data_IF_548332234143
#
_entry.id   IF_548332234143
#
_cell.length_a   1.000
_cell.length_b   1.000
_cell.length_c   1.000
_cell.angle_alpha   90.00
_cell.angle_beta   90.00
_cell.angle_gamma   90.00
#
_symmetry.space_group_name_H-M   'P 1'
#
loop_
_entity.id
_entity.type
_entity.pdbx_description
1 polymer ?
#
# COMPACT_ATOMS: atom_id res chain seq x y z
N UNK A 1 20.42 -44.47 -49.42
CA UNK A 1 20.07 -43.04 -48.74
C UNK A 1 18.42 -43.76 -47.99
N UNK A 2 18.00 -43.84 -47.04
CA UNK A 2 16.27 -43.62 -46.56
C UNK A 2 15.69 -42.47 -47.60
N UNK A 3 14.06 -42.88 -47.93
CA UNK A 3 13.61 -41.94 -48.19
C UNK A 3 13.07 -40.96 -47.22
N UNK A 4 13.02 -39.13 -47.21
CA UNK A 4 12.61 -38.42 -46.51
C UNK A 4 10.93 -38.85 -46.15
N UNK A 5 10.93 -38.56 -45.27
CA UNK A 5 9.10 -38.72 -44.76
C UNK A 5 9.10 -37.20 -45.26
N UNK A 6 8.18 -36.98 -46.02
CA UNK A 6 6.88 -35.54 -46.24
C UNK A 6 6.02 -35.39 -44.96
N UNK A 7 5.49 -34.64 -44.26
CA UNK A 7 4.46 -34.13 -43.22
C UNK A 7 3.59 -33.25 -43.85
N UNK A 8 3.08 -33.81 -44.66
CA UNK A 8 1.51 -32.88 -45.16
C UNK A 8 0.63 -34.09 -45.54
N UNK A 9 -0.31 -34.64 -43.90
CA UNK A 9 -1.27 -34.73 -43.59
C UNK A 9 -2.18 -33.74 -43.00
N UNK A 10 -3.59 -34.03 -43.68
CA UNK A 10 -4.52 -33.15 -42.41
C UNK A 10 -4.71 -33.67 -41.51
N UNK A 11 -4.64 -32.53 -40.30
CA UNK A 11 -5.03 -32.70 -38.68
C UNK A 11 -6.07 -32.89 -38.58
N UNK A 12 -6.65 -34.55 -38.37
CA UNK A 12 -7.56 -35.01 -37.94
C UNK A 12 -7.69 -34.97 -36.92
N UNK A 13 -9.07 -34.90 -36.25
CA UNK A 13 -9.56 -34.83 -35.21
C UNK A 13 -9.25 -35.90 -34.22
N UNK A 14 -9.05 -36.99 -34.18
CA UNK A 14 -8.08 -38.13 -33.89
C UNK A 14 -6.42 -37.84 -33.38
N UNK A 15 -6.21 -37.00 -34.39
CA UNK A 15 -4.76 -36.97 -34.28
C UNK A 15 -4.46 -35.91 -33.08
N UNK A 16 -5.42 -35.16 -32.82
CA UNK A 16 -5.48 -33.86 -31.61
C UNK A 16 -5.51 -35.15 -30.45
N UNK A 17 -6.01 -35.78 -30.20
CA UNK A 17 -6.56 -36.85 -29.00
C UNK A 17 -5.25 -37.86 -28.85
N UNK A 18 -4.75 -38.16 -29.95
CA UNK A 18 -3.59 -39.01 -30.11
C UNK A 18 -2.40 -38.01 -29.40
N UNK A 19 -2.36 -36.85 -30.01
CA UNK A 19 -1.24 -36.04 -29.39
C UNK A 19 -1.39 -35.51 -27.81
N UNK A 20 -2.96 -35.23 -27.50
CA UNK A 20 -2.95 -34.78 -26.20
C UNK A 20 -2.63 -36.38 -25.01
N UNK A 21 -3.52 -37.33 -25.47
CA UNK A 21 -2.79 -38.95 -25.00
C UNK A 21 -0.91 -38.84 -24.81
N UNK A 22 -0.35 -38.97 -26.29
CA UNK A 22 0.85 -38.41 -25.83
C UNK A 22 1.40 -37.56 -24.90
N UNK A 23 0.98 -36.50 -25.04
CA UNK A 23 1.47 -35.37 -24.19
C UNK A 23 0.88 -35.58 -22.56
N UNK A 24 -0.02 -36.06 -22.39
CA UNK A 24 -0.27 -36.54 -21.16
C UNK A 24 0.05 -37.85 -20.67
N UNK A 25 0.96 -38.79 -21.82
CA UNK A 25 1.91 -39.94 -20.75
C UNK A 25 3.35 -39.28 -20.58
N UNK A 26 3.64 -38.09 -21.35
CA UNK A 26 4.99 -37.32 -21.18
C UNK A 26 4.95 -36.54 -19.97
N UNK A 27 4.10 -36.01 -19.22
CA UNK A 27 3.69 -35.13 -18.25
C UNK A 27 3.37 -36.60 -17.07
N UNK A 28 3.36 -37.41 -17.05
CA UNK A 28 2.78 -38.27 -16.10
C UNK A 28 4.66 -39.42 -16.29
N UNK A 29 4.90 -39.09 -16.96
CA UNK A 29 6.45 -40.09 -16.86
C UNK A 29 7.13 -38.68 -16.17
N UNK A 30 6.94 -37.62 -16.81
CA UNK A 30 7.71 -36.47 -16.01
C UNK A 30 7.66 -36.13 -14.64
N UNK A 31 6.38 -36.48 -14.31
CA UNK A 31 5.80 -36.56 -12.80
C UNK A 31 6.51 -37.27 -11.86
N UNK A 32 6.43 -38.85 -12.56
CA UNK A 32 6.76 -39.87 -11.92
C UNK A 32 8.72 -40.22 -11.63
N UNK A 33 9.15 -39.29 -13.18
CA UNK A 33 10.34 -39.31 -12.42
C UNK A 33 11.10 -38.42 -11.52
N UNK A 34 10.27 -37.19 -11.71
CA UNK A 34 10.56 -35.82 -10.77
C UNK A 34 10.65 -36.21 -9.36
N UNK A 35 9.56 -37.08 -9.27
CA UNK A 35 9.38 -37.84 -7.66
C UNK A 35 9.96 -38.81 -7.68
N UNK A 36 10.41 -39.24 -7.98
CA UNK A 36 11.33 -41.00 -8.50
C UNK A 36 13.15 -39.77 -8.29
N UNK A 37 13.63 -38.92 -8.14
CA UNK A 37 14.23 -38.17 -8.60
C UNK A 37 15.55 -38.29 -9.42
N UNK A 38 14.95 -39.04 -10.46
CA UNK A 38 15.96 -39.63 -11.67
C UNK A 38 15.55 -38.71 -12.69
N UNK A 39 16.82 -38.09 -13.38
CA UNK A 39 17.12 -36.91 -14.54
C UNK A 39 16.20 -37.39 -16.15
N UNK A 40 15.57 -36.75 -16.93
CA UNK A 40 14.53 -36.73 -17.56
C UNK A 40 15.88 -37.25 -18.62
N UNK A 41 15.86 -38.99 -18.74
CA UNK A 41 16.89 -39.52 -20.17
C UNK A 41 16.07 -39.00 -21.44
N UNK A 42 16.87 -37.83 -22.05
CA UNK A 42 16.90 -37.37 -23.51
C UNK A 42 17.22 -38.81 -24.06
N UNK A 43 16.40 -39.43 -25.12
CA UNK A 43 16.66 -40.31 -26.02
C UNK A 43 17.57 -40.54 -27.06
N UNK A 44 18.78 -41.00 -27.09
CA UNK A 44 20.02 -40.83 -27.91
C UNK A 44 20.59 -40.41 -26.99
N UNK A 45 21.32 -39.98 -25.86
CA UNK A 45 21.92 -40.13 -24.84
C UNK A 45 22.22 -41.13 -24.03
N UNK A 46 24.07 -41.16 -24.04
CA UNK A 46 24.89 -41.59 -23.33
C UNK A 46 24.63 -41.75 -21.94
N UNK A 47 23.87 -42.87 -21.46
CA UNK A 47 23.75 -43.06 -19.96
C UNK A 47 24.38 -42.45 -19.08
N UNK A 48 24.75 -41.34 -18.44
CA UNK A 48 25.65 -41.23 -17.42
C UNK A 48 25.90 -41.36 -16.32
N UNK A 49 25.83 -42.07 -15.74
CA UNK A 49 25.77 -42.59 -14.35
C UNK A 49 25.68 -41.98 -13.74
N UNK A 50 24.29 -42.45 -12.45
CA UNK A 50 23.31 -41.80 -11.26
C UNK A 50 24.42 -41.08 -10.21
N UNK A 51 25.29 -40.77 -10.16
CA UNK A 51 26.29 -40.13 -9.14
C UNK A 51 26.95 -38.91 -10.09
N UNK A 52 26.56 -37.86 -10.84
CA UNK A 52 27.18 -37.02 -11.06
C UNK A 52 26.67 -35.65 -10.54
N UNK A 53 26.96 -34.84 -9.44
CA UNK A 53 25.67 -33.66 -8.99
C UNK A 53 25.85 -32.61 -10.44
N UNK A 54 24.70 -32.39 -10.30
CA UNK A 54 23.87 -31.63 -11.38
C UNK A 54 25.04 -30.33 -11.64
N UNK A 55 25.16 -29.60 -12.60
CA UNK A 55 25.97 -28.82 -13.44
C UNK A 55 25.62 -27.77 -12.52
N UNK A 56 26.72 -26.91 -12.47
CA UNK A 56 26.75 -25.59 -11.40
C UNK A 56 25.64 -24.46 -11.62
N UNK A 57 25.12 -24.50 -12.98
CA UNK A 57 24.20 -23.45 -13.59
C UNK A 57 23.05 -24.46 -13.31
N UNK A 58 22.36 -25.98 -13.05
CA UNK A 58 21.72 -26.18 -12.72
C UNK A 58 21.17 -25.99 -11.23
N UNK A 59 22.25 -25.94 -10.67
CA UNK A 59 22.43 -25.89 -8.91
C UNK A 59 21.73 -24.64 -8.18
N UNK A 60 20.45 -25.02 -7.57
CA UNK A 60 19.50 -24.09 -6.98
C UNK A 60 21.03 -23.76 -5.58
N UNK A 61 20.43 -22.04 -5.60
CA UNK A 61 21.56 -21.25 -4.52
C UNK A 61 21.38 -21.66 -3.11
N UNK A 62 22.29 -21.71 -2.59
CA UNK A 62 22.15 -22.08 -1.32
C UNK A 62 21.09 -20.95 -0.20
N UNK A 63 19.63 -21.72 0.13
CA UNK A 63 19.30 -20.67 0.82
C UNK A 63 18.11 -19.84 -0.43
N UNK A 64 17.99 -20.55 -1.79
CA UNK A 64 16.73 -19.99 -2.62
C UNK A 64 15.46 -20.73 -1.99
N UNK A 65 15.56 -21.89 -1.91
CA UNK A 65 14.54 -22.91 -1.33
C UNK A 65 13.73 -21.96 -0.08
N UNK A 66 15.03 -21.74 0.85
CA UNK A 66 14.08 -21.36 2.12
C UNK A 66 13.44 -19.80 1.84
N UNK A 67 14.45 -18.86 1.25
CA UNK A 67 13.66 -17.62 0.86
C UNK A 67 12.63 -17.83 -0.05
N UNK A 68 12.58 -18.87 -1.26
CA UNK A 68 11.31 -19.00 -1.59
C UNK A 68 10.02 -19.26 -1.12
N UNK A 69 10.40 -20.35 -0.01
CA UNK A 69 9.40 -20.33 1.17
C UNK A 69 8.77 -19.69 2.29
N UNK A 70 9.94 -18.59 2.42
CA UNK A 70 9.65 -17.19 3.07
C UNK A 70 8.80 -16.27 2.13
N UNK A 71 8.83 -16.14 0.96
CA UNK A 71 8.32 -15.53 0.44
C UNK A 71 7.07 -15.88 -0.43
N UNK A 72 6.97 -17.38 0.08
CA UNK A 72 5.22 -17.79 -0.53
C UNK A 72 4.52 -17.64 0.73
N UNK A 73 3.88 -16.37 0.51
CA UNK A 73 2.65 -16.29 1.33
C UNK A 73 1.80 -17.46 2.18
N UNK A 74 2.27 -18.02 2.68
CA UNK A 74 1.39 -18.41 3.48
C UNK A 74 0.46 -17.61 3.97
N UNK A 75 -0.62 -17.56 3.14
CA UNK A 75 -1.68 -17.07 3.82
C UNK A 75 -2.76 -17.85 4.66
N UNK A 76 -1.80 -18.32 5.99
CA UNK A 76 -1.89 -19.10 7.58
C UNK A 76 -3.01 -18.02 7.47
N UNK A 77 -3.37 -18.73 8.10
CA UNK A 77 -4.77 -17.96 9.11
C UNK A 77 -4.51 -17.38 10.32
N UNK A 78 -3.60 -15.97 10.56
CA UNK A 78 -3.00 -15.64 11.75
C UNK A 78 -4.24 -15.09 12.29
N UNK A 79 -5.06 -15.54 13.76
CA UNK A 79 -6.10 -14.87 14.10
C UNK A 79 -5.43 -13.63 14.74
N UNK A 80 -4.38 -13.60 14.72
CA UNK A 80 -3.31 -12.12 15.87
C UNK A 80 -3.49 -11.05 14.61
N UNK A 81 -3.43 -10.95 13.45
CA UNK A 81 -3.57 -9.78 13.11
C UNK A 81 -4.84 -9.01 12.19
N UNK A 82 -5.99 -9.78 13.26
CA UNK A 82 -7.17 -9.19 12.88
C UNK A 82 -7.47 -8.92 11.22
N UNK A 83 -6.79 -9.99 10.61
CA UNK A 83 -7.32 -9.93 8.58
C UNK A 83 -8.72 -11.23 9.03
N UNK A 84 -9.78 -10.63 9.04
CA UNK A 84 -11.25 -11.73 8.57
C UNK A 84 -10.81 -12.56 7.37
N UNK A 85 -11.31 -13.59 8.29
CA UNK A 85 -11.12 -15.20 7.41
C UNK A 85 -11.53 -14.93 6.01
N UNK A 86 -10.27 -15.17 4.73
CA UNK A 86 -10.32 -14.53 3.38
C UNK A 86 -11.88 -15.72 2.87
N UNK A 87 -12.68 -16.12 3.22
CA UNK A 87 -13.80 -16.68 2.85
C UNK A 87 -15.28 -15.70 3.41
N UNK A 88 -14.98 -15.37 4.59
CA UNK A 88 -15.90 -14.09 5.15
C UNK A 88 -15.46 -12.79 4.19
N UNK A 89 -14.15 -12.35 3.92
CA UNK A 89 -13.93 -11.54 3.15
C UNK A 89 -14.54 -11.77 1.60
N UNK A 90 -14.56 -12.64 0.80
CA UNK A 90 -15.19 -13.33 -0.06
C UNK A 90 -16.59 -13.02 -0.14
N UNK A 91 -17.27 -13.95 0.78
CA UNK A 91 -18.89 -13.63 0.98
C UNK A 91 -18.87 -11.80 1.27
N UNK A 92 -18.27 -11.37 1.71
CA UNK A 92 -18.99 -9.46 2.03
C UNK A 92 -18.35 -9.06 0.46
N UNK A 93 -17.57 -9.39 -0.17
CA UNK A 93 -17.10 -8.65 -2.00
C UNK A 93 -18.30 -9.35 -2.94
N UNK A 94 -19.29 -10.94 -2.61
CA UNK A 94 -20.37 -11.30 -3.25
C UNK A 94 -21.25 -10.54 -2.86
N UNK A 95 -21.23 -10.14 -1.61
CA UNK A 95 -22.53 -9.47 -1.09
C UNK A 95 -22.55 -8.06 -1.78
N UNK A 96 -21.56 -7.07 -1.38
CA UNK A 96 -21.33 -6.34 -2.20
C UNK A 96 -21.70 -6.27 -3.59
N UNK A 97 -20.80 -6.72 -4.35
CA UNK A 97 -21.62 -7.05 -5.46
C UNK A 97 -22.67 -6.84 -6.29
N UNK A 98 -23.18 -8.01 -5.61
CA UNK A 98 -24.59 -8.27 -6.00
C UNK A 98 -25.35 -6.70 -5.46
N UNK A 99 -25.66 -6.09 -4.46
CA UNK A 99 -25.97 -4.94 -4.18
C UNK A 99 -25.63 -3.91 -5.29
N UNK A 100 -24.44 -3.23 -5.55
CA UNK A 100 -23.91 -2.86 -6.29
C UNK A 100 -24.56 -3.08 -8.01
N UNK A 101 -24.21 -4.15 -8.60
CA UNK A 101 -24.97 -4.77 -9.82
C UNK A 101 -26.71 -4.61 -9.44
N UNK A 102 -27.25 -4.73 -8.55
CA UNK A 102 -29.14 -4.01 -8.39
C UNK A 102 -28.77 -2.65 -8.67
N UNK A 103 -28.07 -1.64 -8.38
CA UNK A 103 -28.04 -0.17 -8.01
C UNK A 103 -27.39 -0.15 -9.43
N UNK A 104 -26.98 -0.45 -10.25
CA UNK A 104 -26.80 -0.44 -11.57
C UNK A 104 -27.89 -0.81 -12.64
N UNK A 105 -28.38 -1.56 -12.30
CA UNK A 105 -29.79 -2.01 -13.12
C UNK A 105 -31.02 -0.97 -12.26
N UNK A 106 -30.39 -0.34 -11.61
CA UNK A 106 -32.06 1.11 -11.76
C UNK A 106 -32.14 0.53 -10.26
N UNK A 107 -31.90 -0.72 -9.58
CA UNK A 107 -33.35 -1.16 -8.52
C UNK A 107 -32.74 -0.70 -7.19
N UNK A 108 -33.17 -0.85 -5.99
CA UNK A 108 -33.06 -0.03 -5.05
C UNK A 108 -31.84 -1.09 -4.46
N UNK A 109 -31.61 -2.38 -4.40
CA UNK A 109 -30.12 -3.12 -3.81
C UNK A 109 -30.93 -3.44 -2.38
N UNK A 110 -31.77 -3.18 -1.70
CA UNK A 110 -32.25 -2.80 -0.59
C UNK A 110 -31.37 -1.41 0.61
N UNK A 111 -31.32 -0.38 -0.75
CA UNK A 111 -30.90 1.06 0.61
C UNK A 111 -32.19 1.64 0.17
N UNK A 112 -31.78 2.79 1.20
CA UNK A 112 -32.70 3.77 1.35
C UNK A 112 -32.40 4.40 0.08
N UNK A 113 -33.77 5.55 -0.69
CA UNK A 113 -33.37 6.30 -1.98
C UNK A 113 -32.22 7.29 -1.26
N UNK A 114 -32.53 8.09 -0.16
CA UNK A 114 -31.32 8.70 0.44
C UNK A 114 -30.16 8.26 0.64
N UNK A 115 -29.34 7.11 1.03
CA UNK A 115 -28.58 6.09 1.45
C UNK A 115 -27.72 5.68 -0.18
N UNK A 116 -29.16 5.90 -1.46
CA UNK A 116 -28.23 5.40 -2.45
C UNK A 116 -27.35 6.96 -3.16
N UNK A 117 -28.06 8.48 -2.83
CA UNK A 117 -27.90 9.52 -3.34
C UNK A 117 -26.89 9.95 -2.04
N UNK A 118 -26.42 9.30 -0.97
CA UNK A 118 -24.92 9.92 -0.28
C UNK A 118 -24.04 8.61 -1.09
N UNK A 119 -24.27 8.19 -2.19
CA UNK A 119 -23.19 7.37 -2.62
C UNK A 119 -22.33 8.43 -3.11
N UNK A 120 -21.09 7.92 -3.37
CA UNK A 120 -19.78 8.86 -4.08
C UNK A 120 -20.34 8.29 -5.52
N UNK A 121 -20.64 7.65 -5.80
CA UNK A 121 -21.03 6.78 -7.24
C UNK A 121 -22.55 7.27 -7.79
N UNK A 122 -22.11 8.45 -8.82
CA UNK A 122 -23.83 8.56 -9.77
C UNK A 122 -24.25 7.55 -10.57
N UNK A 123 -24.91 6.28 -10.40
CA UNK A 123 -25.19 5.54 -10.90
C UNK A 123 -26.00 5.66 -12.27
N UNK A 124 -27.12 7.02 -12.15
CA UNK A 124 -28.43 7.26 -12.92
C UNK A 124 -27.29 8.21 -14.21
N UNK A 125 -26.21 8.56 -14.06
CA UNK A 125 -25.25 9.56 -15.01
C UNK A 125 -25.29 8.71 -16.56
N UNK A 126 -24.37 7.59 -15.83
CA UNK A 126 -23.89 6.39 -16.33
C UNK A 126 -25.34 5.88 -17.20
N UNK A 127 -26.46 5.40 -16.96
CA UNK A 127 -27.62 5.49 -17.37
C UNK A 127 -28.67 6.27 -18.51
N UNK A 128 -28.35 7.74 -17.97
CA UNK A 128 -28.77 8.80 -18.70
C UNK A 128 -27.99 9.48 -19.87
N UNK A 129 -26.62 9.42 -19.68
CA UNK A 129 -25.56 9.78 -20.46
C UNK A 129 -25.33 9.22 -22.42
N UNK A 130 -26.25 7.83 -22.53
CA UNK A 130 -26.24 7.65 -23.28
C UNK A 130 -25.01 7.12 -23.83
N UNK A 131 -24.13 7.23 -23.47
CA UNK A 131 -22.90 7.60 -24.18
C UNK A 131 -22.36 6.22 -24.86
N UNK A 132 -22.10 5.80 -26.36
CA UNK A 132 -21.41 4.60 -26.69
C UNK A 132 -20.31 4.57 -27.03
N UNK A 133 -19.45 4.97 -25.63
CA UNK A 133 -17.98 5.03 -25.70
C UNK A 133 -17.68 3.53 -24.49
N UNK A 134 -17.16 2.91 -25.25
CA UNK A 134 -16.02 1.87 -24.80
C UNK A 134 -15.99 0.84 -23.92
N UNK A 135 -16.93 0.94 -23.10
CA UNK A 135 -17.03 -0.53 -22.20
C UNK A 135 -18.15 -1.32 -21.94
N UNK A 136 -18.36 -2.09 -23.50
CA UNK A 136 -19.52 -2.88 -23.45
C UNK A 136 -18.34 -4.10 -23.00
N UNK A 137 -18.40 -4.70 -21.39
CA UNK A 137 -18.40 -6.07 -20.97
C UNK A 137 -20.39 -5.91 -21.25
N UNK A 138 -20.62 -6.18 -22.04
CA UNK A 138 -21.48 -7.13 -22.20
C UNK A 138 -20.63 -9.04 -21.98
N UNK A 139 -20.62 -8.79 -21.23
CA UNK A 139 -21.44 -10.22 -20.69
C UNK A 139 -22.50 -10.18 -20.75
N UNK A 140 -22.51 -10.98 -22.19
CA UNK A 140 -23.65 -11.90 -22.40
C UNK A 140 -24.28 -12.77 -21.53
N UNK A 141 -24.68 -12.45 -20.48
CA UNK A 141 -25.21 -13.76 -19.66
C UNK A 141 -26.33 -14.04 -20.62
N UNK A 142 -25.61 -15.14 -21.15
CA UNK A 142 -26.66 -16.19 -22.12
C UNK A 142 -28.04 -16.56 -20.83
N UNK A 143 -29.15 -15.86 -21.30
CA UNK A 143 -30.39 -16.50 -20.82
C UNK A 143 -30.07 -17.79 -21.74
N UNK A 144 -29.32 -18.65 -21.19
CA UNK A 144 -29.76 -20.09 -21.06
C UNK A 144 -30.86 -20.43 -19.91
N UNK A 145 -31.93 -20.65 -19.93
CA UNK A 145 -32.93 -21.77 -19.22
C UNK A 145 -32.52 -22.55 -18.98
N UNK A 146 -31.35 -23.02 -17.76
CA UNK A 146 -31.05 -24.14 -17.68
C UNK A 146 -31.94 -24.00 -15.79
N UNK A 147 -33.12 -24.75 -15.79
CA UNK A 147 -33.58 -25.05 -14.49
C UNK A 147 -32.38 -26.04 -13.62
N UNK A 148 -31.66 -24.99 -13.13
CA UNK A 148 -30.68 -25.48 -11.68
C UNK A 148 -31.70 -25.03 -10.64
N UNK A 149 -31.99 -25.77 -9.32
CA UNK A 149 -32.72 -25.31 -8.23
C UNK A 149 -32.14 -24.85 -7.83
N UNK A 150 -32.09 -23.56 -7.52
CA UNK A 150 -31.95 -22.25 -7.32
C UNK A 150 -31.85 -23.03 -5.36
N UNK A 151 -30.14 -23.06 -4.93
CA UNK A 151 -30.23 -23.07 -3.87
C UNK A 151 -31.12 -22.43 -2.99
N UNK A 152 -31.74 -22.71 -2.06
CA UNK A 152 -32.81 -21.15 -1.56
C UNK A 152 -31.27 -19.94 -0.83
N UNK A 153 -31.40 -19.01 -1.78
CA UNK A 153 -31.04 -18.03 -1.22
C UNK A 153 -32.15 -17.47 0.16
N UNK A 154 -31.75 -18.01 1.33
CA UNK A 154 -32.22 -18.04 2.71
C UNK A 154 -33.34 -16.63 2.70
N UNK A 155 -34.24 -16.71 2.28
CA UNK A 155 -35.41 -15.48 2.00
C UNK A 155 -35.51 -14.60 3.83
N UNK A 156 -34.24 -14.98 4.20
CA UNK A 156 -34.55 -14.38 6.24
C UNK A 156 -33.86 -13.30 6.48
N UNK A 157 -33.80 -12.38 5.43
CA UNK A 157 -33.11 -11.06 5.67
C UNK A 157 -33.74 -9.49 4.24
N UNK A 158 -34.40 -10.37 3.37
CA UNK A 158 -35.00 -9.23 2.09
C UNK A 158 -36.53 -8.90 2.37
N UNK A 159 -37.18 -8.17 3.21
CA UNK A 159 -38.45 -7.76 3.62
C UNK A 159 -39.43 -7.77 2.47
N UNK A 160 -40.25 -8.30 2.06
CA UNK A 160 -41.26 -8.24 1.10
C UNK A 160 -42.22 -6.88 1.38
N UNK A 161 -42.27 -6.23 0.67
CA UNK A 161 -42.64 -4.90 0.46
C UNK A 161 -43.60 -4.85 -1.03
N UNK A 162 -44.70 -3.89 -0.38
CA UNK A 162 -45.99 -3.54 -1.35
C UNK A 162 -45.87 -2.90 -2.10
N UNK A 163 -45.19 -2.55 -3.55
CA UNK A 163 -44.82 -1.78 -4.65
C UNK A 163 -46.16 -1.69 -5.51
N UNK A 164 -46.13 -0.45 -5.79
CA UNK A 164 -46.96 -0.29 -6.90
C UNK A 164 -46.25 -0.23 -8.34
N UNK A 165 -46.85 -1.16 -8.60
CA UNK A 165 -46.60 -0.89 -10.26
C UNK A 165 -46.68 0.10 -11.28
N UNK A 166 -46.31 0.46 -12.46
CA UNK A 166 -46.77 1.49 -13.47
C UNK A 166 -47.92 1.78 -13.76
N UNK A 167 -48.77 0.19 -13.46
CA UNK A 167 -50.01 0.14 -13.71
C UNK A 167 -51.13 0.22 -13.08
N UNK A 168 -50.45 0.93 -11.65
CA UNK A 168 -51.74 0.60 -10.52
C UNK A 168 -51.99 -0.12 -9.72
N UNK A 169 -51.09 -1.49 -10.26
CA UNK A 169 -51.35 -2.66 -9.18
C UNK A 169 -50.32 -2.95 -8.11
N UNK A 170 -50.52 -3.18 -6.93
CA UNK A 170 -50.39 -3.20 -5.68
C UNK A 170 -49.73 -4.91 -5.97
N UNK A 171 -48.33 -5.03 -6.02
CA UNK A 171 -47.46 -6.58 -5.81
C UNK A 171 -46.85 -6.34 -4.38
N UNK A 172 -46.55 -7.19 -3.80
CA UNK A 172 -44.95 -7.66 -3.01
C UNK A 172 -44.20 -8.21 -3.38
N UNK A 173 -42.86 -7.51 -3.40
CA UNK A 173 -41.74 -7.44 -4.29
C UNK A 173 -40.63 -7.49 -2.74
N UNK A 174 -39.57 -8.32 -3.17
CA UNK A 174 -38.51 -8.33 -2.13
C UNK A 174 -38.33 -6.28 -2.06
N UNK A 175 -37.66 -6.33 -1.14
CA UNK A 175 -36.96 -4.34 -0.88
C UNK A 175 -36.19 -4.37 -1.94
N UNK A 176 -34.79 -5.15 -2.18
CA UNK A 176 -33.86 -4.87 -3.02
C UNK A 176 -34.62 -4.86 -4.31
N UNK A 177 -35.18 -5.19 -4.50
CA UNK A 177 -35.54 -5.42 -6.11
C UNK A 177 -36.75 -4.24 -6.98
N UNK A 178 -37.41 -3.71 -5.72
CA UNK A 178 -38.00 -2.43 -6.06
C UNK A 178 -37.23 -1.29 -6.67
N UNK A 179 -37.92 -0.82 -8.42
CA UNK A 179 -37.49 0.06 -9.03
C UNK A 179 -36.74 1.65 -8.43
N UNK A 180 -35.62 2.00 -8.94
CA UNK A 180 -35.12 3.32 -7.66
C UNK A 180 -36.54 4.43 -8.35
N UNK A 181 -36.78 5.17 -7.64
CA UNK A 181 -38.02 6.16 -7.44
C UNK A 181 -39.15 5.62 -7.04
N UNK A 182 -39.53 4.26 -7.61
CA UNK A 182 -41.10 4.07 -7.45
C UNK A 182 -41.67 3.90 -5.89
N UNK A 183 -42.84 4.58 -5.68
CA UNK A 183 -43.39 4.65 -4.17
C UNK A 183 -43.98 3.37 -4.04
N UNK A 184 -43.15 3.34 -3.17
CA UNK A 184 -43.43 2.57 -2.13
C UNK A 184 -43.24 2.63 -0.68
N UNK A 185 -44.11 2.47 0.26
CA UNK A 185 -44.52 2.69 1.60
C UNK A 185 -43.60 1.53 2.22
N UNK A 186 -42.29 1.86 2.45
CA UNK A 186 -41.32 1.78 3.43
C UNK A 186 -41.95 1.38 4.85
N UNK A 187 -42.03 0.08 5.13
CA UNK A 187 -42.81 -0.43 6.88
C UNK A 187 -41.91 -0.08 7.85
N UNK A 188 -40.47 0.01 7.80
CA UNK A 188 -39.17 0.98 8.60
C UNK A 188 -38.87 1.95 8.63
N UNK A 189 -39.38 2.73 7.60
CA UNK A 189 -39.12 4.18 7.61
C UNK A 189 -39.77 4.99 8.55
N UNK A 190 -39.15 5.89 9.27
CA UNK A 190 -39.69 6.76 10.63
C UNK A 190 -41.11 7.38 9.79
N UNK A 191 -42.08 6.82 10.16
CA UNK A 191 -43.50 7.80 10.02
C UNK A 191 -43.31 9.31 10.50
N UNK A 192 -43.22 10.29 9.09
CA UNK A 192 -43.11 11.51 9.16
C UNK A 192 -42.46 11.59 8.14
N UNK A 193 -42.02 11.09 7.35
CA UNK A 193 -40.87 11.38 5.58
C UNK A 193 -41.91 11.34 4.48
N UNK A 194 -42.80 11.85 4.47
CA UNK A 194 -43.74 11.53 3.57
C UNK A 194 -42.97 12.32 2.19
N UNK A 195 -42.62 12.04 1.36
CA UNK A 195 -42.26 12.03 -0.49
C UNK A 195 -43.05 13.48 -1.07
N UNK A 196 -43.69 13.67 -0.15
CA UNK A 196 -44.86 14.78 -0.91
C UNK A 196 -44.28 16.32 -0.30
N UNK A 197 -43.02 16.24 -0.42
CA UNK A 197 -42.61 18.21 -0.10
C UNK A 197 -41.39 18.30 -1.25
N UNK A 198 -41.90 18.84 -2.13
CA UNK A 198 -41.04 20.26 -2.73
C UNK A 198 -40.69 21.20 -1.87
N UNK A 199 -39.56 21.63 -2.11
CA UNK A 199 -38.64 22.88 -1.54
C UNK A 199 -39.29 23.30 0.18
N UNK A 200 -38.15 22.73 1.20
CA UNK A 200 -38.05 23.43 2.07
C UNK A 200 -36.77 23.56 2.25
N UNK A 201 -36.29 24.70 2.69
CA UNK A 201 -34.49 24.65 2.74
C UNK A 201 -33.90 24.40 4.38
N UNK A 202 -33.25 22.93 4.27
CA UNK A 202 -32.74 22.23 5.26
C UNK A 202 -31.91 23.12 5.98
N UNK A 203 -31.81 23.92 6.90
CA UNK A 203 -31.21 24.54 8.01
C UNK A 203 -29.81 23.70 8.39
N UNK A 204 -29.15 23.62 7.92
CA UNK A 204 -27.91 23.18 9.16
C UNK A 204 -27.61 23.56 9.90
N UNK A 205 -27.53 23.09 11.30
CA UNK A 205 -27.23 23.67 12.25
C UNK A 205 -26.20 23.26 12.96
N UNK A 206 -24.96 23.61 12.48
CA UNK A 206 -23.37 23.51 12.82
C UNK A 206 -23.51 22.89 14.08
N UNK A 207 -23.06 21.31 14.68
CA UNK A 207 -22.98 21.27 15.90
C UNK A 207 -21.35 21.84 15.74
N UNK A 208 -21.04 22.85 16.88
CA UNK A 208 -19.77 23.58 17.11
C UNK A 208 -18.95 22.65 18.40
N UNK A 209 -17.75 22.07 17.64
CA UNK A 209 -16.92 21.37 18.81
C UNK A 209 -16.23 22.40 19.57
N UNK A 210 -16.13 23.53 20.45
CA UNK A 210 -15.94 24.27 21.32
C UNK A 210 -14.50 24.01 21.94
N UNK A 211 -13.60 23.92 21.06
CA UNK A 211 -11.90 23.25 21.54
C UNK A 211 -10.86 23.98 20.46
N UNK A 212 -10.89 25.10 20.09
CA UNK A 212 -9.78 25.72 18.97
C UNK A 212 -9.98 27.43 19.41
N UNK A 213 -9.04 27.77 20.43
CA UNK A 213 -9.00 29.36 20.80
C UNK A 213 -9.43 29.83 19.46
N UNK A 214 -10.26 30.93 19.32
CA UNK A 214 -10.42 31.92 17.88
C UNK A 214 -9.63 33.27 18.57
N UNK A 215 -8.24 32.75 17.82
CA UNK A 215 -7.60 33.76 17.67
C UNK A 215 -7.41 34.70 16.76
N UNK A 216 -7.79 36.23 16.30
CA UNK A 216 -7.87 36.92 15.27
C UNK A 216 -9.31 36.58 15.03
N UNK A 217 -10.34 37.80 15.32
CA UNK A 217 -11.65 38.01 14.42
C UNK A 217 -11.24 38.04 12.93
N UNK A 218 -11.38 36.83 12.66
CA UNK A 218 -11.80 36.58 10.91
C UNK A 218 -12.67 37.44 10.63
N UNK A 219 -12.11 37.68 9.98
CA UNK A 219 -13.43 38.82 8.64
C UNK A 219 -14.74 37.79 8.61
N UNK A 220 -16.12 39.10 8.38
CA UNK A 220 -17.01 37.78 7.86
C UNK A 220 -16.81 37.39 6.56
N UNK A 221 -17.92 36.31 6.16
CA UNK A 221 -17.38 35.75 4.62
C UNK A 221 -18.35 36.82 3.89
N UNK A 222 -17.26 37.89 3.08
CA UNK A 222 -17.81 39.16 2.33
C UNK A 222 -16.91 40.04 2.38
N UNK A 223 -16.15 40.40 3.39
CA UNK A 223 -15.32 41.26 4.02
C UNK A 223 -13.58 40.78 3.64
N UNK A 224 -13.36 41.69 2.14
CA UNK A 224 -11.77 41.76 1.93
C UNK A 224 -11.31 42.23 2.86
N UNK A 225 -9.88 42.11 2.56
CA UNK A 225 -8.41 43.00 3.52
C UNK A 225 -9.25 44.30 3.06
N UNK A 226 -8.95 45.02 4.15
CA UNK A 226 -9.11 46.66 3.89
C UNK A 226 -8.38 47.04 3.00
N UNK A 227 -9.38 47.47 2.15
CA UNK A 227 -8.84 48.08 0.88
C UNK A 227 -7.68 49.62 0.78
N UNK A 228 -7.56 49.85 2.46
CA UNK A 228 -6.08 50.73 2.56
C UNK A 228 -5.35 50.28 2.71
N UNK A 229 -5.20 48.35 2.83
CA UNK A 229 -3.68 47.87 2.87
C UNK A 229 -3.28 47.08 1.18
N UNK A 230 -4.09 48.06 0.15
CA UNK A 230 -4.05 47.64 -1.10
C UNK A 230 -3.10 48.65 -1.68
N UNK A 231 -1.97 48.38 -1.69
CA UNK A 231 -1.24 49.46 -2.41
C UNK A 231 -0.72 49.63 -3.89
N UNK A 232 -1.70 49.82 -4.70
CA UNK A 232 -1.37 49.88 -6.18
C UNK A 232 -0.56 50.85 -6.36
N UNK A 233 0.79 49.93 -7.43
CA UNK A 233 1.78 50.71 -7.84
C UNK A 233 3.34 49.77 -7.71
N UNK A 234 4.13 50.31 -8.29
CA UNK A 234 5.63 49.71 -8.32
C UNK A 234 6.04 50.16 -6.76
N UNK A 235 5.87 49.02 -5.72
CA UNK A 235 6.33 48.89 -4.57
C UNK A 235 7.42 49.08 -4.67
N UNK A 236 8.98 49.88 -4.47
CA UNK A 236 9.94 49.51 -4.28
C UNK A 236 10.20 49.30 -2.87
N UNK A 237 9.17 49.53 -1.76
CA UNK A 237 9.80 48.95 -0.30
C UNK A 237 8.47 48.30 0.22
N UNK A 238 8.74 47.58 0.09
CA UNK A 238 7.42 46.22 1.41
C UNK A 238 7.92 46.54 2.85
N UNK A 239 6.97 46.48 3.46
CA UNK A 239 6.78 46.81 4.97
C UNK A 239 7.12 45.61 5.52
N UNK A 240 8.49 45.05 6.08
CA UNK A 240 8.92 44.47 6.65
C UNK A 240 7.41 44.56 8.70
N UNK A 241 7.25 43.09 8.24
CA UNK A 241 6.08 42.51 9.24
C UNK A 241 6.96 42.59 11.26
N UNK A 242 6.89 43.80 11.73
CA UNK A 242 7.21 44.21 12.74
C UNK A 242 6.88 43.57 14.13
N UNK A 243 6.35 42.92 14.58
CA UNK A 243 5.54 42.33 15.72
C UNK A 243 6.02 42.91 16.54
N UNK A 244 4.54 43.31 17.43
CA UNK A 244 4.73 43.77 18.74
C UNK A 244 5.25 43.63 19.44
N UNK A 245 6.38 43.78 20.33
CA UNK A 245 6.96 43.18 21.52
C UNK A 245 6.45 42.48 22.41
N UNK A 246 5.18 43.28 22.59
CA UNK A 246 4.00 42.93 24.25
C UNK A 246 3.63 41.92 23.64
N UNK A 247 3.28 41.57 22.30
CA UNK A 247 2.26 40.26 21.38
C UNK A 247 3.46 38.94 21.48
N UNK A 248 4.58 39.51 21.31
CA UNK A 248 5.94 38.30 21.11
C UNK A 248 5.97 38.06 22.88
N UNK A 249 6.03 38.81 23.71
CA UNK A 249 6.41 38.61 25.07
C UNK A 249 5.41 37.76 25.75
N UNK A 250 3.99 38.27 25.30
CA UNK A 250 2.85 37.40 25.69
C UNK A 250 2.94 35.95 25.12
N UNK A 251 3.27 35.95 23.69
CA UNK A 251 3.54 34.37 23.11
C UNK A 251 4.05 33.74 23.66
N UNK A 252 5.72 34.28 24.13
CA UNK A 252 6.76 33.57 24.70
C UNK A 252 6.70 32.77 26.11
N UNK A 253 5.71 33.85 27.11
CA UNK A 253 5.25 33.25 28.25
C UNK A 253 3.82 32.37 28.66
N UNK A 254 3.07 32.38 27.28
CA UNK A 254 2.30 31.17 27.03
C UNK A 254 2.90 29.66 26.40
N UNK A 255 4.31 30.08 25.64
CA UNK A 255 4.18 28.83 25.13
C UNK A 255 5.64 28.41 26.43
N UNK A 256 6.19 28.70 27.32
CA UNK A 256 6.60 28.62 28.34
C UNK A 256 5.90 28.13 29.30
N UNK A 257 4.56 28.80 29.58
CA UNK A 257 3.71 28.49 30.22
C UNK A 257 3.19 26.59 29.69
N UNK A 258 2.81 26.60 28.84
CA UNK A 258 2.61 25.53 27.87
C UNK A 258 3.40 24.00 28.22
N UNK A 259 4.98 24.35 27.81
CA UNK A 259 6.31 23.60 27.94
C UNK A 259 6.19 23.13 29.42
N UNK A 260 5.89 24.20 30.37
CA UNK A 260 6.28 23.49 32.11
C UNK A 260 4.90 22.66 32.29
N UNK A 261 3.47 22.94 31.44
CA UNK A 261 2.52 21.66 31.76
C UNK A 261 2.67 20.56 31.86
N UNK A 262 2.22 19.64 32.79
CA UNK A 262 2.23 17.71 32.24
C UNK A 262 1.56 17.83 31.15
N UNK A 263 2.68 16.89 30.03
CA UNK A 263 1.81 16.97 28.67
C UNK A 263 0.48 15.93 29.19
N UNK A 264 -0.54 15.79 28.83
CA UNK A 264 -1.84 14.87 29.50
C UNK A 264 -1.88 14.15 28.28
N UNK A 265 -1.67 14.00 27.19
CA UNK A 265 -1.62 13.00 26.17
C UNK A 265 0.00 12.77 25.33
N UNK A 266 0.43 11.77 25.33
CA UNK A 266 1.56 11.24 24.50
C UNK A 266 1.13 10.39 23.48
N UNK A 267 2.12 10.24 22.22
CA UNK A 267 2.03 9.45 21.02
C UNK A 267 1.73 8.19 21.60
N UNK A 268 0.96 7.63 20.94
CA UNK A 268 0.31 6.35 20.30
C UNK A 268 0.86 5.68 19.40
N UNK A 269 1.26 4.46 19.35
CA UNK A 269 1.69 3.72 18.02
C UNK A 269 0.25 3.24 17.42
N UNK A 270 -0.57 2.75 17.96
CA UNK A 270 -1.86 2.17 17.90
C UNK A 270 -3.22 2.83 16.33
N UNK A 271 -2.68 4.41 17.29
CA UNK A 271 -3.44 5.65 15.94
C UNK A 271 -3.20 5.80 14.65
N UNK A 272 -1.71 5.48 13.93
CA UNK A 272 -1.01 5.97 13.13
C UNK A 272 -0.88 5.10 12.13
N UNK A 273 -1.51 5.40 11.00
CA UNK A 273 -1.63 4.86 9.76
C UNK A 273 -1.09 4.92 8.60
N UNK A 274 0.54 5.66 9.22
CA UNK A 274 1.99 5.38 8.30
C UNK A 274 2.59 4.43 8.94
N UNK A 275 3.47 4.06 7.42
CA UNK A 275 4.51 2.95 7.64
C UNK A 275 5.87 3.45 8.46
N UNK A 276 6.26 2.83 9.72
CA UNK A 276 6.99 3.19 10.31
C UNK A 276 8.20 2.56 10.17
N UNK A 277 9.61 2.80 10.18
CA UNK A 277 10.65 2.75 9.70
C UNK A 277 11.11 1.52 10.83
N UNK A 278 12.52 1.03 10.23
CA UNK A 278 12.94 0.07 11.05
C UNK A 278 13.99 0.19 12.23
N UNK A 279 13.72 1.61 12.54
CA UNK A 279 14.42 2.06 13.77
C UNK A 279 12.86 2.74 14.63
N UNK A 280 11.83 2.76 14.08
CA UNK A 280 10.68 2.71 15.32
C UNK A 280 10.74 1.64 16.63
N UNK A 281 10.44 2.49 17.60
CA UNK A 281 10.04 2.14 18.79
C UNK A 281 8.78 2.90 19.93
N UNK A 282 8.35 1.71 19.66
CA UNK A 282 6.72 2.33 20.72
C UNK A 282 7.06 1.81 22.19
N UNK A 283 6.67 3.42 22.78
CA UNK A 283 6.72 3.93 24.25
C UNK A 283 5.47 2.90 24.91
N UNK A 284 5.17 2.92 26.15
CA UNK A 284 4.31 2.80 27.02
C UNK A 284 3.27 3.64 27.05
N UNK A 285 2.63 3.41 27.43
CA UNK A 285 1.29 4.38 27.74
C UNK A 285 1.58 5.56 29.29
N UNK A 286 1.84 3.93 29.84
CA UNK A 286 2.50 4.01 31.41
C UNK A 286 3.74 5.06 31.80
N UNK A 287 3.72 6.48 32.40
CA UNK A 287 4.51 7.75 32.97
C UNK A 287 5.61 6.78 33.38
N UNK A 288 5.52 5.92 34.27
CA UNK A 288 6.67 5.33 34.87
C UNK A 288 7.43 4.18 34.26
N UNK A 289 7.17 3.64 32.90
CA UNK A 289 7.53 2.47 32.33
C UNK A 289 8.03 3.08 31.22
N UNK A 290 7.34 4.21 30.19
CA UNK A 290 7.70 5.12 29.25
C UNK A 290 9.29 6.33 30.02
N UNK A 291 8.95 6.08 31.21
CA UNK A 291 10.50 6.67 31.79
C UNK A 291 12.18 5.84 31.74
N UNK A 292 11.15 4.65 31.23
CA UNK A 292 12.19 3.73 32.84
C UNK A 292 13.34 3.34 30.40
N UNK A 293 12.21 3.18 29.90
CA UNK A 293 12.08 2.98 28.23
C UNK A 293 13.24 3.88 27.87
N UNK A 294 12.84 5.53 27.96
CA UNK A 294 13.60 6.66 27.44
C UNK A 294 15.04 6.56 28.04
N UNK A 295 15.01 6.58 29.66
CA UNK A 295 16.30 6.14 30.33
C UNK A 295 17.55 4.94 29.77
N UNK A 296 16.80 3.85 29.20
CA UNK A 296 17.35 2.77 28.76
C UNK A 296 17.97 3.04 27.38
N UNK A 297 16.86 3.78 26.35
CA UNK A 297 17.24 4.34 25.55
C UNK A 297 18.71 5.35 25.05
N UNK A 298 18.65 5.98 26.28
CA UNK A 298 19.84 7.28 26.52
C UNK A 298 20.74 6.04 27.01
N UNK A 299 21.41 5.52 28.00
CA UNK A 299 21.96 4.71 28.32
C UNK A 299 22.63 4.19 27.32
N UNK A 300 21.53 3.75 26.23
CA UNK A 300 21.97 2.77 24.68
C UNK A 300 23.07 4.15 23.75
N UNK A 301 22.61 5.07 23.71
CA UNK A 301 22.55 5.95 22.60
C UNK A 301 24.19 6.52 23.40
N UNK A 302 24.30 6.58 24.64
CA UNK A 302 25.45 7.33 25.21
C UNK A 302 26.79 6.35 24.56
N UNK A 303 26.35 5.13 25.09
CA UNK A 303 27.31 3.66 24.62
C UNK A 303 27.51 3.59 23.44
N UNK A 304 26.92 3.92 22.35
CA UNK A 304 26.71 3.85 20.53
C UNK A 304 27.65 5.02 20.49
N UNK A 305 27.53 6.06 21.14
CA UNK A 305 28.37 7.30 21.01
C UNK A 305 29.88 7.02 21.65
N UNK A 306 29.87 6.32 22.79
CA UNK A 306 31.25 6.27 23.57
C UNK A 306 31.63 5.23 22.25
N UNK A 307 31.93 4.08 22.01
CA UNK A 307 32.15 3.22 20.84
C UNK A 307 32.51 3.53 19.38
N UNK A 308 31.76 4.49 19.13
CA UNK A 308 32.00 5.36 18.18
C UNK A 308 32.82 5.83 18.08
N UNK A 309 33.47 7.04 19.03
CA UNK A 309 34.39 8.04 19.20
C UNK A 309 35.29 7.07 19.58
N UNK A 310 35.48 5.94 20.39
CA UNK A 310 36.83 5.15 20.67
C UNK A 310 37.48 4.60 19.32
N UNK A 311 36.46 4.20 18.10
CA UNK A 311 36.40 3.66 16.77
C UNK A 311 37.32 5.07 16.17
N UNK A 312 36.32 5.78 16.17
CA UNK A 312 36.98 7.07 15.25
C UNK A 312 38.41 7.63 16.21
N UNK A 313 39.16 7.79 17.61
CA UNK A 313 40.25 7.71 18.06
C UNK A 313 41.54 6.59 17.62
N UNK A 314 41.03 5.50 17.56
CA UNK A 314 41.82 4.17 17.08
C UNK A 314 42.54 4.57 15.46
N UNK A 315 41.33 5.14 15.11
CA UNK A 315 41.16 5.47 13.43
C UNK A 315 42.51 6.25 13.75
N UNK A 316 42.06 7.51 14.22
CA UNK A 316 43.12 8.78 14.07
C UNK A 316 44.78 8.54 14.43
N UNK A 317 44.81 7.43 15.75
CA UNK A 317 45.75 6.81 16.22
C UNK A 317 46.10 5.84 14.70
N UNK A 318 45.77 4.78 14.39
CA UNK A 318 46.50 4.44 13.35
C UNK A 318 46.82 5.18 12.18
N UNK A 319 46.32 6.30 12.00
CA UNK A 319 46.51 7.60 10.55
C UNK A 319 47.62 7.70 11.08
N UNK A 320 47.91 7.97 12.16
CA UNK A 320 49.10 9.09 12.80
C UNK A 320 49.74 7.98 13.24
N UNK A 321 49.51 7.49 13.41
CA UNK A 321 51.49 6.17 13.06
C UNK A 321 51.56 5.87 11.68
N UNK A 322 50.92 5.31 10.89
CA UNK A 322 51.06 5.46 9.47
C UNK A 322 51.79 6.69 8.82
N UNK A 323 51.23 8.10 9.07
CA UNK A 323 52.11 9.15 8.64
C UNK A 323 53.39 9.58 9.36
N UNK A 324 53.48 8.81 10.36
CA UNK A 324 54.76 9.27 10.96
C UNK A 324 55.69 8.03 10.22
N UNK A 325 55.29 6.81 10.03
CA UNK A 325 55.86 5.76 9.42
C UNK A 325 56.33 6.23 7.45
N UNK A 326 55.44 6.83 7.92
CA UNK A 326 55.82 7.70 5.77
C UNK A 326 56.96 8.86 5.56
N UNK A 327 56.42 9.46 6.80
CA UNK A 327 57.65 10.62 6.87
C UNK A 327 58.98 10.02 7.48
N UNK A 328 59.49 9.20 8.17
CA UNK A 328 60.38 8.57 8.04
C UNK A 328 61.40 7.87 7.20
N UNK A 329 60.30 6.83 6.26
CA UNK A 329 60.67 6.58 5.03
C UNK A 329 61.08 7.78 3.80
N UNK A 330 60.56 8.53 4.44
CA UNK A 330 60.75 9.91 3.40
C UNK A 330 61.98 10.34 3.50
N UNK A 331 62.28 10.76 4.81
CA UNK A 331 63.55 11.17 5.44
C UNK A 331 65.01 10.01 4.92
N UNK A 332 64.17 9.09 5.37
CA UNK A 332 65.57 7.79 4.71
C UNK A 332 65.64 8.16 3.09
N UNK A 333 64.36 8.24 2.47
CA UNK A 333 65.00 8.10 1.15
C UNK A 333 65.56 9.07 0.84
N UNK A 334 65.10 10.14 1.38
CA UNK A 334 66.06 11.86 0.63
C UNK A 334 67.60 11.86 1.57
N UNK A 335 67.87 11.26 2.54
CA UNK A 335 69.37 10.53 2.84
C UNK A 335 69.85 9.88 2.15
N UNK A 336 69.23 8.96 1.54
CA UNK A 336 69.83 7.86 0.23
C UNK A 336 69.72 8.82 -0.69
N UNK A 337 69.36 9.76 -1.18
CA UNK A 337 69.30 10.64 -2.68
C UNK A 337 70.95 11.42 -2.28
N UNK A 338 70.66 12.78 -1.42
CA UNK A 338 72.01 13.25 -0.79
C UNK A 338 72.94 12.46 -1.35
N UNK A 339 73.12 11.21 -0.26
CA UNK A 339 74.44 10.83 0.01
C UNK A 339 74.62 9.98 -1.93
N UNK A 340 73.73 9.71 -2.72
CA UNK A 340 74.01 9.11 -4.11
C UNK A 340 74.83 10.32 -5.07
N UNK A 341 73.68 11.66 -4.87
CA UNK A 341 74.00 13.47 -5.09
C UNK A 341 75.85 13.70 -4.78
N UNK A 342 75.96 13.40 -3.92
CA UNK A 342 77.62 13.51 -3.51
C UNK A 342 78.56 12.39 -3.80
N UNK A 343 78.00 11.26 -3.78
CA UNK A 343 78.73 10.12 -4.63
C UNK A 343 78.61 10.66 -6.13
N UNK A 344 78.04 10.61 -6.83
CA UNK A 344 77.87 11.41 -8.17
C UNK A 344 78.44 12.41 -8.46
N UNK A 345 78.28 13.80 -7.60
CA UNK A 345 79.55 15.24 -7.51
C UNK A 345 80.71 14.52 -7.13
N UNK A 346 81.62 13.88 -6.50
CA UNK A 346 82.48 13.41 -6.24
C UNK A 346 83.26 12.48 -7.15
N UNK A 347 82.44 11.61 -7.85
CA UNK A 347 82.66 11.13 -9.51
C UNK A 347 82.77 11.95 -10.47
N UNK A 348 82.19 13.26 -10.67
CA UNK A 348 82.68 13.55 -11.70
C UNK A 348 83.56 14.32 -11.39
N UNK A 349 83.49 15.35 -10.13
CA UNK A 349 84.64 15.77 -9.80
C UNK A 349 86.31 15.10 -10.16
N UNK A 350 86.26 13.97 -9.59
CA UNK A 350 87.15 13.19 -10.22
C UNK A 350 88.11 12.88 -11.86
N UNK A 351 86.91 12.94 -12.56
CA UNK A 351 86.85 12.87 -13.95
C UNK A 351 86.89 14.14 -14.88
N UNK A 352 86.93 15.39 -14.19
CA UNK A 352 87.08 16.83 -14.46
C UNK A 352 88.82 16.83 -14.22
#
# INVERSE_FOLDING_TARGET
MPPKKHLDAPVSSASFLDLKAQLSKHEDDLSKSRERGQPSTITGGVSRGTNKKLPAWARQNKGLAQRQARDQVVYEDDPTTGRKDPQQVKQHLEKKAAIYDKIRKGKTGGLTEAQIDALLVDFDQRARSGSPSGSSSSTADSDDADDAPVAPLTHTQDPLVEFTDEFGRTRLIPRSEVPRGAPFRDPNAPEGVSHDMAHAPVQYVARVDDRVPKMGKEPAPGEGPDPSNVYYGDQTSFPVYEPDPAILAQRAATLAAAAAAPLVDHYSATGENRTRGAGFYAFSTDEQERRREMDELERARAETERKRREREVEGDRVKRERERERDERKRRIEDKRREVEERRAAKRAKAA
#
